data_IF_434244006800
#
_entry.id   IF_434244006800
#
_cell.length_a   1.000
_cell.length_b   1.000
_cell.length_c   1.000
_cell.angle_alpha   90.00
_cell.angle_beta   90.00
_cell.angle_gamma   90.00
#
_symmetry.space_group_name_H-M   'P 1'
#
loop_
_entity.id
_entity.type
_entity.pdbx_description
1 polymer ?
#
# COMPACT_ATOMS: atom_id res chain seq x y z
N UNK A 1 29.28 -55.41 22.56
CA UNK A 1 27.46 -55.04 21.75
C UNK A 1 27.42 -53.45 22.18
N UNK A 2 27.55 -52.44 21.49
CA UNK A 2 27.31 -50.59 22.16
C UNK A 2 27.81 -50.25 20.82
N UNK A 3 26.71 -50.11 19.92
CA UNK A 3 26.31 -49.15 18.88
C UNK A 3 25.71 -47.85 19.32
N UNK A 4 26.97 -46.98 18.97
CA UNK A 4 26.75 -45.70 19.02
C UNK A 4 26.04 -44.99 17.40
N UNK A 5 24.76 -44.93 18.26
CA UNK A 5 24.00 -44.07 17.09
C UNK A 5 24.36 -42.52 17.48
N UNK A 6 25.00 -42.10 16.07
CA UNK A 6 25.03 -40.61 15.83
C UNK A 6 23.83 -40.54 15.13
N UNK A 7 22.69 -39.27 16.02
CA UNK A 7 21.95 -38.90 15.65
C UNK A 7 22.42 -37.87 14.85
N UNK A 8 22.49 -37.65 13.55
CA UNK A 8 22.57 -36.38 12.81
C UNK A 8 21.34 -35.37 13.04
N UNK A 9 21.58 -34.12 13.62
CA UNK A 9 20.39 -32.98 13.58
C UNK A 9 20.37 -32.59 11.94
N UNK A 10 19.66 -33.14 11.52
CA UNK A 10 19.41 -32.13 10.14
C UNK A 10 18.51 -30.65 10.36
N UNK A 11 19.37 -29.71 10.71
CA UNK A 11 19.14 -28.51 10.39
C UNK A 11 18.52 -28.42 8.93
N UNK A 12 17.31 -28.78 8.78
CA UNK A 12 16.85 -28.13 7.70
C UNK A 12 16.87 -26.18 7.50
N UNK A 13 17.13 -25.94 6.53
CA UNK A 13 17.33 -24.29 5.73
C UNK A 13 15.82 -24.43 5.76
N UNK A 14 14.49 -23.87 6.28
CA UNK A 14 13.55 -23.52 5.47
C UNK A 14 13.94 -22.23 4.92
N UNK A 15 14.35 -22.45 3.90
CA UNK A 15 14.45 -20.82 2.48
C UNK A 15 12.61 -20.88 2.51
N UNK A 16 12.12 -20.32 2.54
CA UNK A 16 11.07 -19.55 2.78
C UNK A 16 10.95 -19.03 1.22
N UNK A 17 10.98 -18.93 0.38
CA UNK A 17 10.35 -18.13 -0.77
C UNK A 17 10.13 -16.76 -0.74
N UNK A 18 10.07 -15.95 0.33
CA UNK A 18 9.77 -14.26 0.43
C UNK A 18 9.53 -13.70 -1.32
N UNK A 19 8.03 -13.99 -1.16
CA UNK A 19 8.36 -13.48 -3.31
C UNK A 19 8.06 -11.90 -2.40
N UNK A 20 9.15 -11.15 -2.90
CA UNK A 20 9.56 -9.56 -3.09
C UNK A 20 8.61 -8.96 -3.59
N UNK A 21 7.52 -8.28 -3.29
CA UNK A 21 6.21 -7.54 -4.01
C UNK A 21 6.84 -6.74 -5.10
N UNK A 22 5.70 -6.37 -5.70
CA UNK A 22 6.12 -5.73 -7.35
C UNK A 22 6.69 -4.66 -7.33
N UNK A 23 7.61 -3.73 -7.85
CA UNK A 23 8.37 -2.99 -7.90
C UNK A 23 7.20 -1.76 -7.68
N UNK A 24 6.64 -1.79 -8.44
CA UNK A 24 5.29 -1.13 -8.36
C UNK A 24 4.88 -0.36 -6.67
N UNK A 25 4.58 -1.86 -6.09
CA UNK A 25 3.97 -2.09 -4.93
C UNK A 25 4.47 -0.29 -3.73
N UNK A 26 3.61 0.22 -3.64
CA UNK A 26 3.86 0.76 -2.48
C UNK A 26 2.88 0.68 -1.26
N UNK A 27 3.66 1.09 -0.11
CA UNK A 27 2.58 1.02 1.65
C UNK A 27 3.53 1.64 2.41
N UNK A 28 2.81 3.01 2.38
CA UNK A 28 2.93 3.50 3.70
C UNK A 28 2.20 4.99 4.22
N UNK A 29 2.39 5.55 4.66
CA UNK A 29 1.81 6.13 6.01
C UNK A 29 2.11 7.94 5.60
N UNK A 30 1.10 8.52 5.33
CA UNK A 30 1.03 9.92 5.00
C UNK A 30 -0.08 10.75 5.10
N UNK A 31 -0.07 12.03 4.95
CA UNK A 31 -0.93 13.04 5.48
C UNK A 31 -2.37 12.91 4.12
N UNK A 32 -3.11 13.09 4.19
CA UNK A 32 -4.07 12.96 3.31
C UNK A 32 -4.23 14.86 2.64
N UNK A 33 -4.64 14.81 1.52
CA UNK A 33 -4.40 16.22 1.03
C UNK A 33 -5.81 16.12 0.13
N UNK A 34 -6.93 17.56 0.07
CA UNK A 34 -8.04 17.11 -0.28
C UNK A 34 -7.61 17.99 -1.30
N UNK A 35 -8.07 18.17 -2.42
CA UNK A 35 -7.63 19.04 -3.44
C UNK A 35 -9.20 19.46 -4.18
N UNK A 36 -9.72 20.62 -4.22
CA UNK A 36 -10.89 21.29 -4.72
C UNK A 36 -10.75 20.66 -6.39
N UNK A 37 -11.75 20.06 -6.91
CA UNK A 37 -12.39 20.62 -8.45
C UNK A 37 -13.30 21.01 -8.70
N UNK A 38 -13.98 20.86 -9.96
CA UNK A 38 -15.43 22.04 -10.07
C UNK A 38 -16.41 20.87 -9.97
N UNK A 39 -16.33 19.62 -9.69
CA UNK A 39 -16.90 18.78 -9.19
C UNK A 39 -17.36 18.35 -7.97
N UNK A 40 -16.69 17.66 -7.72
CA UNK A 40 -16.39 17.06 -6.34
C UNK A 40 -14.52 17.06 -5.65
N UNK A 41 -14.40 17.30 -4.40
CA UNK A 41 -13.43 17.08 -4.16
C UNK A 41 -12.76 15.46 -4.54
N UNK A 42 -11.09 15.78 -4.65
CA UNK A 42 -10.37 14.73 -4.67
C UNK A 42 -9.41 14.34 -3.24
N UNK A 43 -8.97 13.16 -2.95
CA UNK A 43 -8.37 12.84 -1.92
C UNK A 43 -7.18 12.39 -2.18
N UNK A 44 -6.06 13.02 -1.85
CA UNK A 44 -4.78 12.77 -2.59
C UNK A 44 -4.07 12.16 -0.72
N UNK A 45 -2.37 12.06 -1.38
CA UNK A 45 -1.51 12.00 -0.40
C UNK A 45 -0.19 12.13 -1.24
N UNK A 46 0.72 12.56 -0.81
CA UNK A 46 2.33 12.67 -1.40
C UNK A 46 2.97 11.82 -0.74
N UNK A 47 3.86 10.98 -0.99
CA UNK A 47 5.23 10.69 -1.08
C UNK A 47 5.87 10.36 -1.80
N UNK A 48 7.35 10.35 -1.37
CA UNK A 48 8.73 10.49 -1.86
C UNK A 48 8.31 11.18 -3.54
N UNK A 49 7.89 12.29 -3.40
CA UNK A 49 7.91 13.81 -4.38
C UNK A 49 6.53 12.82 -5.34
N UNK A 50 5.82 12.05 -5.24
CA UNK A 50 5.02 11.56 -6.41
C UNK A 50 3.74 11.60 -5.69
N UNK A 51 2.13 12.16 -6.34
CA UNK A 51 1.28 12.36 -5.58
C UNK A 51 0.61 11.24 -6.20
N UNK A 52 -0.70 10.59 -5.25
CA UNK A 52 -1.21 9.38 -5.31
C UNK A 52 -2.62 9.89 -4.60
N UNK A 53 -3.09 8.87 -5.89
CA UNK A 53 -4.97 8.96 -6.06
C UNK A 53 -5.62 8.32 -5.06
N UNK A 54 -6.57 8.64 -4.11
CA UNK A 54 -6.87 7.78 -2.76
C UNK A 54 -8.73 7.56 -2.95
N UNK A 55 -9.08 8.80 -3.33
CA UNK A 55 -10.71 8.72 -3.78
C UNK A 55 -11.10 9.94 -4.30
N UNK A 56 -12.33 10.02 -4.49
CA UNK A 56 -13.24 11.18 -4.91
C UNK A 56 -14.42 11.03 -3.54
N UNK A 57 -14.67 12.61 -3.46
CA UNK A 57 -15.91 12.80 -2.29
C UNK A 57 -16.87 12.78 -3.11
N UNK A 58 -18.04 11.54 -3.36
CA UNK A 58 -19.38 11.75 -3.55
C UNK A 58 -20.31 11.84 -2.86
N UNK A 59 -21.27 11.14 -2.82
CA UNK A 59 -22.12 10.77 -1.86
C UNK A 59 -22.12 9.86 -0.63
N UNK A 60 -23.74 9.67 0.59
CA UNK A 60 -22.55 8.91 1.36
C UNK A 60 -22.96 7.51 0.83
N UNK A 61 -23.21 7.23 -0.29
CA UNK A 61 -23.42 5.92 -0.48
C UNK A 61 -22.29 5.14 -1.40
N UNK A 62 -20.99 5.90 -1.14
CA UNK A 62 -20.03 5.62 -2.48
C UNK A 62 -18.99 4.42 -1.59
N UNK A 63 -18.22 3.13 -2.33
CA UNK A 63 -18.15 2.61 -1.70
C UNK A 63 -16.73 2.86 -0.55
N UNK A 64 -16.25 3.71 -1.10
CA UNK A 64 -15.23 4.00 -0.42
C UNK A 64 -15.58 5.66 0.81
N UNK A 65 -15.16 5.42 1.95
CA UNK A 65 -15.56 6.62 2.84
C UNK A 65 -13.88 7.49 2.49
N UNK A 66 -14.11 8.98 2.27
CA UNK A 66 -13.21 9.70 2.36
C UNK A 66 -12.29 9.84 3.57
N UNK A 67 -11.24 9.59 3.43
CA UNK A 67 -10.25 10.27 4.72
C UNK A 67 -10.32 11.39 5.37
N UNK A 68 -10.05 11.26 7.00
CA UNK A 68 -10.43 12.86 7.63
C UNK A 68 -9.26 13.78 7.74
N UNK A 69 -9.84 15.31 7.25
CA UNK A 69 -8.05 15.72 7.47
C UNK A 69 -7.50 15.89 9.24
N UNK A 70 -6.16 16.02 9.41
CA UNK A 70 -5.68 16.38 10.82
C UNK A 70 -5.30 14.61 11.08
N UNK A 71 -5.81 13.32 10.01
CA UNK A 71 -5.35 11.84 10.58
C UNK A 71 -4.24 11.71 9.40
N UNK A 72 -3.85 10.63 9.68
CA UNK A 72 -2.96 9.91 8.80
C UNK A 72 -3.73 8.58 7.62
N UNK A 73 -3.65 8.65 6.76
CA UNK A 73 -3.56 7.53 6.19
C UNK A 73 -2.81 6.38 5.95
N UNK A 74 -2.63 5.19 5.89
CA UNK A 74 -2.40 4.09 4.75
C UNK A 74 -2.23 3.71 3.93
N UNK A 75 -1.78 4.33 3.24
CA UNK A 75 -1.68 3.71 1.34
C UNK A 75 -1.26 2.61 1.16
N UNK A 76 -1.72 1.63 0.88
CA UNK A 76 -1.04 0.48 0.25
C UNK A 76 -1.99 -0.40 -1.13
N UNK A 77 -1.25 -0.57 -2.48
CA UNK A 77 -1.05 -1.05 -3.48
C UNK A 77 -0.47 -1.09 -4.55
N UNK A 78 -0.75 -0.96 -5.54
CA UNK A 78 -0.02 -1.02 -6.80
C UNK A 78 -0.21 -0.16 -8.11
N UNK A 79 1.05 0.80 -8.19
CA UNK A 79 0.58 1.82 -8.93
C UNK A 79 -0.05 1.25 -9.97
N UNK A 80 -1.12 2.15 -10.75
CA UNK A 80 -1.17 1.97 -12.09
C UNK A 80 -1.39 2.60 -13.10
N UNK A 81 -1.13 1.66 -14.15
CA UNK A 81 -0.82 2.57 -15.43
C UNK A 81 -1.67 4.22 -16.39
N UNK A 82 -2.80 3.58 -15.71
CA UNK A 82 -3.66 4.37 -15.68
C UNK A 82 -4.25 5.91 -16.07
N UNK A 83 -4.70 6.63 -16.79
CA UNK A 83 -4.22 8.03 -16.25
C UNK A 83 -4.44 8.87 -15.08
N UNK A 84 -3.73 9.49 -14.65
CA UNK A 84 -3.86 10.61 -13.48
C UNK A 84 -5.13 11.18 -12.89
N UNK A 85 -5.42 10.66 -11.98
CA UNK A 85 -6.58 11.40 -11.53
C UNK A 85 -6.52 12.69 -10.64
N UNK A 86 -6.98 13.84 -11.02
CA UNK A 86 -6.66 14.97 -10.20
C UNK A 86 -5.30 15.05 -9.88
N UNK A 87 -4.31 14.36 -11.20
CA UNK A 87 -2.69 14.84 -10.55
C UNK A 87 -1.79 13.87 -10.14
N UNK A 88 -3.02 12.81 -9.14
CA UNK A 88 -2.53 11.42 -8.37
C UNK A 88 -2.52 10.48 -9.52
N UNK A 89 -1.26 9.64 -9.27
CA UNK A 89 -1.08 7.74 -9.90
C UNK A 89 -2.09 7.12 -9.34
#
# INVERSE_FOLDING_TARGET
>A
MRTWVCTALLIGVLSGCATLPPPNHRNFVACPIVRDTSTVPCWLAEYEGETYFLTIQTDVSAPVTPPWLGHRVLVEGVVSDEPRICGGV
#
